data_IF_757178667283
#
_entry.id   IF_757178667283
#
_cell.length_a   1.000
_cell.length_b   1.000
_cell.length_c   1.000
_cell.angle_alpha   90.00
_cell.angle_beta   90.00
_cell.angle_gamma   90.00
#
_symmetry.space_group_name_H-M   'P 1'
#
loop_
_entity.id
_entity.type
_entity.pdbx_description
1 polymer ?
#
# COMPACT_ATOMS: atom_id res chain seq x y z
N UNK A 1 -32.20 8.26 -17.93
CA UNK A 1 -32.46 8.00 -16.94
C UNK A 1 -33.13 6.80 -16.32
N UNK A 2 -32.59 5.69 -15.41
CA UNK A 2 -33.19 4.31 -15.79
C UNK A 2 -32.79 4.26 -14.12
N UNK A 3 -33.93 4.23 -13.68
CA UNK A 3 -33.85 3.75 -11.91
C UNK A 3 -33.94 2.35 -11.22
N UNK A 4 -33.63 1.41 -11.02
CA UNK A 4 -33.97 0.12 -11.03
C UNK A 4 -33.41 0.05 -9.25
N UNK A 5 -34.57 0.31 -8.79
CA UNK A 5 -35.01 -0.27 -7.47
C UNK A 5 -35.83 -1.53 -7.15
N UNK A 6 -35.74 -2.67 -6.71
CA UNK A 6 -36.42 -3.44 -5.87
C UNK A 6 -36.84 -4.30 -6.83
N UNK A 7 -36.28 -5.67 -6.93
CA UNK A 7 -37.00 -6.95 -6.60
C UNK A 7 -36.29 -7.81 -5.60
N UNK A 8 -37.58 -8.37 -5.22
CA UNK A 8 -37.60 -9.37 -3.87
C UNK A 8 -38.57 -10.31 -4.35
N UNK A 9 -38.41 -11.40 -3.47
CA UNK A 9 -39.62 -12.28 -3.68
C UNK A 9 -39.12 -13.63 -4.35
N UNK A 10 -38.70 -14.40 -3.50
CA UNK A 10 -39.14 -16.01 -3.30
C UNK A 10 -39.05 -17.20 -3.69
N UNK A 11 -38.39 -18.13 -3.92
CA UNK A 11 -39.12 -19.63 -3.10
C UNK A 11 -38.78 -20.70 -2.37
N UNK A 12 -39.41 -21.27 -1.62
CA UNK A 12 -39.80 -21.76 -1.00
C UNK A 12 -38.35 -23.28 -0.58
N UNK A 13 -38.72 -23.54 1.39
CA UNK A 13 -38.35 -24.32 2.06
C UNK A 13 -39.57 -26.26 1.88
N UNK A 14 -38.41 -27.23 1.52
CA UNK A 14 -38.66 -28.27 1.98
C UNK A 14 -38.21 -28.88 2.83
N UNK A 15 -39.42 -29.24 3.89
CA UNK A 15 -38.92 -30.07 4.83
C UNK A 15 -39.59 -31.88 5.37
N UNK A 16 -38.30 -32.08 5.98
CA UNK A 16 -38.75 -33.44 6.92
C UNK A 16 -37.62 -34.57 6.36
N UNK A 17 -36.91 -35.28 6.63
CA UNK A 17 -36.61 -35.89 8.63
C UNK A 17 -36.66 -36.96 8.84
N UNK A 18 -35.90 -37.53 9.89
CA UNK A 18 -36.32 -39.23 10.28
C UNK A 18 -35.16 -38.70 12.21
N UNK A 19 -35.70 -39.27 13.18
CA UNK A 19 -35.50 -39.56 14.24
C UNK A 19 -34.44 -40.38 14.84
N UNK A 20 -34.24 -40.66 16.48
CA UNK A 20 -33.62 -41.36 16.96
C UNK A 20 -32.26 -41.68 17.07
N UNK A 21 -31.32 -41.68 18.05
CA UNK A 21 -31.32 -42.50 19.06
C UNK A 21 -30.50 -43.34 19.31
N UNK A 22 -29.46 -43.88 20.26
CA UNK A 22 -28.89 -43.66 21.36
C UNK A 22 -27.68 -43.75 21.72
N UNK A 23 -27.10 -43.68 22.95
CA UNK A 23 -25.86 -44.71 23.88
C UNK A 23 -24.45 -44.32 23.35
N UNK A 24 -23.73 -44.23 24.31
CA UNK A 24 -22.13 -44.25 24.58
C UNK A 24 -21.42 -45.40 24.26
N UNK A 25 -20.10 -45.19 24.27
CA UNK A 25 -19.16 -46.00 24.62
C UNK A 25 -17.80 -45.33 24.65
N UNK A 26 -16.82 -45.36 25.33
CA UNK A 26 -15.88 -44.74 25.62
C UNK A 26 -14.52 -46.57 25.68
N UNK A 27 -13.96 -46.12 24.84
CA UNK A 27 -12.46 -46.65 24.79
C UNK A 27 -11.43 -46.40 23.95
N UNK A 28 -10.17 -46.65 24.54
CA UNK A 28 -8.68 -46.05 24.54
C UNK A 28 -8.76 -46.95 23.38
N UNK A 29 -7.60 -46.23 22.24
CA UNK A 29 -5.69 -46.56 22.53
C UNK A 29 -5.63 -46.39 21.05
N UNK A 30 -3.91 -45.69 20.92
CA UNK A 30 -3.32 -44.96 20.30
C UNK A 30 -2.95 -45.59 18.90
N UNK A 31 -2.90 -44.98 17.99
CA UNK A 31 -1.60 -44.73 16.66
C UNK A 31 -1.39 -44.52 15.39
N UNK A 32 -0.86 -43.36 15.60
CA UNK A 32 -0.13 -42.80 14.67
C UNK A 32 -1.05 -42.80 13.04
N UNK A 33 -0.21 -41.48 12.10
CA UNK A 33 -0.41 -41.26 10.63
C UNK A 33 -1.58 -40.33 9.65
N UNK A 34 -1.58 -38.92 9.94
CA UNK A 34 -1.42 -38.46 7.96
C UNK A 34 -2.47 -38.82 7.72
N UNK A 35 -3.17 -37.34 6.82
CA UNK A 35 -4.07 -37.06 5.58
C UNK A 35 -5.44 -36.79 5.86
N UNK A 36 -5.82 -35.62 5.59
CA UNK A 36 -5.98 -34.80 4.58
C UNK A 36 -6.50 -33.51 4.62
N UNK A 37 -6.14 -32.41 4.48
CA UNK A 37 -6.28 -31.11 3.20
C UNK A 37 -7.96 -31.34 3.73
N UNK A 38 -8.15 -29.09 4.71
CA UNK A 38 -9.00 -28.57 3.38
C UNK A 38 -8.03 -27.03 3.82
N UNK A 39 -7.98 -26.88 2.50
CA UNK A 39 -7.28 -25.29 2.67
C UNK A 39 -7.89 -24.40 2.37
N UNK A 40 -7.91 -23.11 3.79
CA UNK A 40 -8.61 -21.94 3.43
C UNK A 40 -7.12 -20.99 2.81
N UNK A 41 -7.44 -20.88 1.66
CA UNK A 41 -6.40 -20.37 0.34
C UNK A 41 -6.52 -18.35 1.28
N UNK A 42 -5.97 -17.99 2.04
CA UNK A 42 -5.08 -17.16 1.96
C UNK A 42 -4.16 -16.67 0.94
N UNK A 43 -4.71 -15.98 0.03
CA UNK A 43 -3.97 -15.50 -1.37
C UNK A 43 -3.00 -14.53 -0.43
N UNK A 44 -1.97 -15.23 0.22
CA UNK A 44 -0.86 -14.56 0.82
C UNK A 44 -0.14 -14.63 -0.67
N UNK A 45 -0.57 -14.00 -1.57
CA UNK A 45 0.46 -13.33 -2.24
C UNK A 45 2.20 -13.06 -1.83
N UNK A 46 3.10 -13.55 -1.85
CA UNK A 46 4.10 -13.47 -1.07
C UNK A 46 4.32 -12.17 -2.68
N UNK A 47 4.37 -10.36 -1.75
CA UNK A 47 4.89 -9.47 -2.33
C UNK A 47 6.10 -9.65 -2.42
N UNK A 48 6.89 -10.66 -2.97
CA UNK A 48 8.08 -11.23 -3.36
C UNK A 48 9.13 -9.84 -3.35
N UNK A 49 9.86 -10.21 -2.27
CA UNK A 49 11.43 -9.82 -1.74
C UNK A 49 11.30 -8.48 -2.86
N UNK A 50 11.07 -7.62 -2.70
CA UNK A 50 11.53 -5.96 -3.24
C UNK A 50 12.58 -6.16 -2.39
N UNK A 51 13.66 -6.84 -2.02
CA UNK A 51 15.40 -6.42 -2.17
C UNK A 51 15.26 -5.90 -3.33
N UNK A 52 14.82 -5.41 -4.33
CA UNK A 52 15.36 -4.76 -5.15
C UNK A 52 15.62 -3.30 -5.99
N UNK A 53 16.93 -3.04 -6.08
CA UNK A 53 17.61 -2.47 -7.15
C UNK A 53 17.73 -1.04 -6.16
N UNK A 54 16.85 -0.21 -5.02
CA UNK A 54 16.56 0.72 -4.72
C UNK A 54 17.87 0.85 -3.40
N UNK A 55 19.08 0.02 -2.91
CA UNK A 55 19.62 -0.19 -1.83
C UNK A 55 18.25 0.37 -0.39
N UNK A 56 17.43 -0.19 -0.44
CA UNK A 56 17.06 0.46 1.13
C UNK A 56 15.58 -1.03 1.29
N UNK A 57 15.38 -1.47 1.92
CA UNK A 57 13.74 -2.33 2.93
C UNK A 57 13.03 -1.48 2.98
N UNK A 58 12.21 -1.43 1.65
CA UNK A 58 10.73 -0.77 1.43
C UNK A 58 10.19 -1.24 3.18
N UNK A 59 9.61 -2.47 3.23
CA UNK A 59 8.49 -3.04 4.43
C UNK A 59 9.50 -2.55 5.74
N UNK A 60 10.81 -2.29 6.13
CA UNK A 60 11.33 -1.97 7.05
C UNK A 60 11.27 -0.39 7.42
N UNK A 61 11.49 0.69 6.42
CA UNK A 61 11.26 1.83 6.23
C UNK A 61 10.01 2.04 6.69
N UNK A 62 8.62 1.43 5.80
CA UNK A 62 6.78 1.64 6.11
C UNK A 62 7.36 1.05 7.83
N UNK A 63 7.55 0.10 7.91
CA UNK A 63 7.22 -0.22 9.93
C UNK A 63 7.71 1.04 10.49
N UNK A 64 9.22 1.51 10.47
CA UNK A 64 9.42 2.23 11.17
C UNK A 64 9.14 3.87 11.31
N UNK A 65 8.36 3.77 9.96
CA UNK A 65 7.45 5.52 9.74
C UNK A 65 6.47 5.45 10.66
N UNK A 66 5.59 4.02 10.12
CA UNK A 66 4.41 4.30 10.96
C UNK A 66 4.28 3.88 12.21
N UNK A 67 5.51 3.28 13.02
CA UNK A 67 5.40 3.53 14.52
C UNK A 67 5.45 5.26 15.13
N UNK A 68 5.78 6.02 14.52
CA UNK A 68 5.80 7.50 14.63
C UNK A 68 4.63 7.99 13.91
N UNK A 69 3.89 7.95 12.72
CA UNK A 69 2.97 8.64 11.62
C UNK A 69 2.34 7.37 11.58
N UNK A 70 1.52 6.87 11.93
CA UNK A 70 0.60 5.58 11.27
C UNK A 70 -0.14 6.38 10.40
N UNK A 71 -0.50 5.38 8.99
CA UNK A 71 -0.98 5.30 7.88
C UNK A 71 -1.14 4.17 7.82
N UNK A 72 -2.81 4.23 6.88
CA UNK A 72 -2.74 2.39 6.04
C UNK A 72 -2.10 2.98 4.73
N UNK A 73 -1.64 1.45 4.38
CA UNK A 73 -0.50 1.07 3.69
C UNK A 73 -1.53 1.52 1.73
N UNK A 74 -2.68 1.63 1.91
CA UNK A 74 -3.27 2.20 0.98
C UNK A 74 -3.08 3.98 0.64
N UNK A 75 -2.86 4.13 1.74
CA UNK A 75 -2.31 5.80 1.41
C UNK A 75 -1.43 6.15 0.47
N UNK A 76 0.01 4.86 1.05
CA UNK A 76 1.15 5.18 -0.19
C UNK A 76 0.31 4.77 -1.46
N UNK A 77 -0.10 3.48 -1.45
CA UNK A 77 -0.35 3.09 -2.92
C UNK A 77 -1.25 3.95 -3.54
N UNK A 78 -2.31 5.11 -3.05
CA UNK A 78 -2.86 6.20 -3.46
C UNK A 78 -1.95 6.90 -4.06
N UNK A 79 -1.17 7.79 -3.15
CA UNK A 79 -0.41 8.22 -3.36
C UNK A 79 1.08 8.25 -4.68
N UNK A 80 1.53 7.04 -4.83
CA UNK A 80 2.21 6.49 -5.53
C UNK A 80 1.10 6.53 -7.08
N UNK A 81 0.00 6.31 -7.50
CA UNK A 81 -1.42 6.52 -8.57
C UNK A 81 -1.33 7.60 -8.64
N UNK A 82 -1.78 8.65 -7.89
CA UNK A 82 -2.04 9.93 -8.03
C UNK A 82 -1.43 11.19 -7.64
N UNK A 83 -0.75 11.13 -6.82
CA UNK A 83 0.48 11.91 -5.89
C UNK A 83 -0.24 12.79 -4.83
N UNK A 84 -1.42 12.22 -4.46
CA UNK A 84 -2.57 12.87 -3.56
C UNK A 84 -3.07 11.76 -2.31
N UNK A 85 -2.76 12.76 -1.03
CA UNK A 85 -3.07 11.58 0.29
C UNK A 85 -4.49 12.05 0.44
N UNK A 86 -5.45 11.41 0.93
CA UNK A 86 -6.69 10.83 0.95
C UNK A 86 -7.57 11.91 2.11
N UNK A 87 -6.43 12.26 3.09
CA UNK A 87 -6.46 13.45 3.59
C UNK A 87 -5.27 14.43 4.02
N UNK A 88 -5.15 15.66 3.56
CA UNK A 88 -4.10 16.75 3.28
C UNK A 88 -4.55 17.76 4.88
N UNK A 89 -5.35 17.70 5.40
CA UNK A 89 -5.96 18.36 6.90
C UNK A 89 -4.98 17.78 7.96
N UNK A 90 -5.13 16.53 8.42
CA UNK A 90 -4.16 15.57 8.85
C UNK A 90 -3.15 15.50 8.34
N UNK A 91 -1.99 15.95 9.03
CA UNK A 91 -0.30 16.20 8.35
C UNK A 91 0.01 14.94 8.68
N UNK A 92 -0.55 13.54 9.58
CA UNK A 92 0.12 12.52 9.50
C UNK A 92 0.90 12.13 8.48
N UNK A 93 -0.12 11.82 7.19
CA UNK A 93 0.33 11.50 5.92
C UNK A 93 1.85 11.62 5.63
N UNK A 94 1.37 13.60 5.44
CA UNK A 94 2.75 13.88 5.26
C UNK A 94 3.97 13.78 5.92
N UNK A 95 3.59 13.90 7.13
CA UNK A 95 4.85 13.34 8.11
C UNK A 95 5.29 12.05 7.86
N UNK A 96 4.56 11.10 7.52
CA UNK A 96 4.85 9.76 7.29
C UNK A 96 5.91 9.89 5.78
N UNK A 97 5.25 10.47 4.54
CA UNK A 97 6.22 11.07 3.34
C UNK A 97 7.34 11.65 3.90
N UNK A 98 7.77 12.44 5.04
CA UNK A 98 8.92 12.92 5.43
C UNK A 98 9.71 11.72 5.86
N UNK A 99 9.17 10.83 6.82
CA UNK A 99 10.19 10.04 7.42
C UNK A 99 10.67 9.07 6.30
N UNK A 100 9.44 8.54 5.37
CA UNK A 100 10.21 7.59 4.23
C UNK A 100 11.26 8.30 3.41
N UNK A 101 10.87 9.68 3.16
CA UNK A 101 12.06 10.02 2.42
C UNK A 101 13.51 10.38 2.80
N UNK A 102 13.23 10.65 4.21
CA UNK A 102 14.80 10.24 4.98
C UNK A 102 15.13 9.70 5.19
N UNK A 103 14.46 8.39 5.27
CA UNK A 103 14.92 6.59 5.67
C UNK A 103 15.14 5.81 4.61
N UNK A 104 14.49 6.10 3.23
CA UNK A 104 15.30 5.67 2.16
C UNK A 104 16.47 6.31 1.77
N UNK A 105 17.05 7.64 2.13
CA UNK A 105 18.02 8.44 1.83
C UNK A 105 17.30 9.47 0.41
N UNK A 106 16.10 9.37 -0.45
CA UNK A 106 15.60 10.01 -1.55
C UNK A 106 15.83 11.53 -1.13
N UNK A 107 15.75 12.01 -0.05
CA UNK A 107 16.00 13.27 0.82
C UNK A 107 16.47 13.82 1.93
N UNK A 108 17.29 14.94 1.71
CA UNK A 108 18.03 15.47 2.97
C UNK A 108 17.99 16.48 3.15
N UNK A 109 17.52 17.63 3.74
CA UNK A 109 17.19 18.59 4.22
C UNK A 109 16.67 19.32 3.07
N UNK A 110 15.32 18.94 2.59
CA UNK A 110 14.74 19.46 1.27
C UNK A 110 15.88 19.41 0.15
N UNK A 111 17.09 18.56 0.07
CA UNK A 111 17.55 18.32 -1.05
C UNK A 111 17.47 16.78 -1.43
N UNK A 112 17.02 16.46 -2.77
CA UNK A 112 16.85 15.02 -3.40
C UNK A 112 18.16 14.51 -3.88
N UNK A 113 18.20 13.59 -3.27
CA UNK A 113 19.04 12.80 -4.24
C UNK A 113 19.16 12.21 -5.72
N UNK A 114 19.38 13.08 -6.21
CA UNK A 114 19.53 12.60 -7.72
C UNK A 114 19.65 11.26 -8.73
N UNK A 115 20.76 10.59 -7.97
CA UNK A 115 21.18 8.87 -7.68
C UNK A 115 20.39 8.43 -7.37
N UNK A 116 19.55 8.17 -6.14
CA UNK A 116 18.86 7.52 -6.41
C UNK A 116 17.20 7.72 -6.86
N UNK A 117 16.85 8.84 -6.74
CA UNK A 117 15.71 9.43 -7.73
C UNK A 117 15.36 8.81 -8.61
N UNK A 118 16.48 8.58 -9.34
CA UNK A 118 16.62 8.15 -11.06
C UNK A 118 16.33 6.81 -11.06
N UNK A 119 17.38 6.04 -9.98
CA UNK A 119 17.01 4.60 -9.96
C UNK A 119 15.90 4.21 -8.92
N UNK A 120 15.41 4.61 -8.30
CA UNK A 120 13.84 4.23 -7.96
C UNK A 120 12.59 4.60 -8.50
N UNK A 121 12.67 5.91 -9.43
CA UNK A 121 11.72 6.39 -9.95
C UNK A 121 11.77 6.71 -11.24
N UNK A 122 12.18 5.98 -12.04
CA UNK A 122 12.73 5.95 -13.23
C UNK A 122 11.34 5.27 -14.53
N UNK A 123 11.00 6.27 -15.40
CA UNK A 123 11.50 7.43 -16.15
C UNK A 123 11.33 8.67 -15.82
N UNK A 124 10.99 8.85 -14.28
CA UNK A 124 10.19 10.43 -13.67
C UNK A 124 11.00 11.69 -13.85
N UNK A 125 12.44 11.68 -13.98
CA UNK A 125 13.44 12.60 -13.07
C UNK A 125 14.41 12.88 -14.02
N UNK A 126 14.16 13.66 -15.35
CA UNK A 126 14.90 14.50 -16.13
C UNK A 126 15.38 15.61 -15.08
N UNK A 127 14.59 17.02 -15.65
CA UNK A 127 15.20 18.06 -15.43
C UNK A 127 14.07 18.55 -13.88
N UNK A 128 13.38 17.67 -13.32
CA UNK A 128 12.18 17.74 -12.77
C UNK A 128 13.00 18.55 -10.85
N UNK A 129 13.97 17.32 -10.73
CA UNK A 129 14.72 17.47 -9.49
C UNK A 129 14.81 18.75 -9.10
N UNK A 130 15.40 20.12 -9.69
CA UNK A 130 15.73 21.01 -9.16
C UNK A 130 14.99 21.93 -8.82
N UNK A 131 13.92 21.83 -9.76
CA UNK A 131 11.96 21.75 -9.94
C UNK A 131 11.41 22.01 -8.86
N UNK A 132 11.09 20.40 -7.79
CA UNK A 132 10.74 19.85 -6.88
C UNK A 132 11.53 20.21 -5.66
N UNK A 133 12.86 20.21 -5.52
CA UNK A 133 12.80 19.99 -4.50
C UNK A 133 13.41 21.83 -3.80
N UNK A 134 12.59 23.05 -4.58
CA UNK A 134 12.10 24.29 -4.53
C UNK A 134 10.93 24.19 -3.78
N UNK A 135 9.89 23.37 -3.83
CA UNK A 135 8.10 23.24 -3.95
C UNK A 135 7.95 23.36 -1.80
N UNK A 136 7.47 24.61 -1.88
CA UNK A 136 7.25 24.73 -0.47
C UNK A 136 8.33 25.67 0.53
N UNK A 137 9.06 26.01 -0.73
CA UNK A 137 10.20 26.21 -0.14
C UNK A 137 10.08 27.66 1.12
N UNK A 138 8.33 28.30 1.37
CA UNK A 138 8.32 29.01 2.69
C UNK A 138 7.30 28.21 3.77
N UNK A 139 7.54 27.21 3.02
CA UNK A 139 6.43 26.49 4.29
C UNK A 139 7.46 26.07 5.07
N UNK A 140 7.10 26.46 6.56
CA UNK A 140 7.62 26.48 7.87
C UNK A 140 7.44 24.98 8.43
N UNK A 141 6.38 24.14 8.01
CA UNK A 141 5.64 22.89 8.66
C UNK A 141 7.19 21.82 7.66
N UNK A 142 7.69 21.10 8.44
CA UNK A 142 8.86 20.05 7.49
C UNK A 142 7.81 18.84 6.71
N UNK A 143 6.85 18.72 7.35
CA UNK A 143 5.90 17.74 7.12
C UNK A 143 5.47 18.08 5.93
N UNK A 144 4.73 19.28 5.55
CA UNK A 144 4.23 19.94 4.52
C UNK A 144 4.91 20.25 3.36
N UNK A 145 6.32 20.77 3.38
CA UNK A 145 6.85 21.02 2.99
C UNK A 145 7.67 19.67 2.27
N UNK A 146 7.80 18.71 2.75
CA UNK A 146 8.42 17.61 2.26
C UNK A 146 7.18 16.69 1.48
N UNK A 147 6.12 16.84 1.76
CA UNK A 147 4.89 16.78 0.90
C UNK A 147 4.54 17.37 -0.46
N UNK A 148 5.24 18.60 -0.41
CA UNK A 148 4.87 19.44 -1.88
C UNK A 148 6.38 18.81 -2.43
N UNK A 149 7.49 18.82 -2.33
CA UNK A 149 8.32 18.22 -2.95
C UNK A 149 8.37 16.56 -3.24
N UNK A 150 7.54 15.94 -2.51
CA UNK A 150 7.39 14.41 -2.65
C UNK A 150 6.17 14.75 -3.70
N UNK A 151 5.17 15.41 -3.87
CA UNK A 151 4.01 15.39 -4.96
C UNK A 151 4.24 16.02 -6.06
N UNK A 152 5.39 16.96 -6.36
CA UNK A 152 6.11 17.82 -7.65
C UNK A 152 6.61 15.75 -8.08
N UNK A 153 7.66 15.82 -7.50
CA UNK A 153 8.19 14.24 -8.20
C UNK A 153 6.74 13.27 -8.63
N UNK A 154 6.45 13.23 -7.74
CA UNK A 154 5.04 12.23 -8.44
C UNK A 154 4.48 12.04 -9.65
N UNK A 155 4.16 13.44 -9.70
CA UNK A 155 3.23 14.56 -10.58
C UNK A 155 4.14 14.04 -12.05
N UNK A 156 5.49 14.83 -11.66
CA UNK A 156 5.82 14.62 -12.86
C UNK A 156 6.48 12.96 -13.56
N UNK A 157 6.27 11.94 -12.55
CA UNK A 157 6.54 10.84 -12.76
C UNK A 157 4.83 10.46 -13.21
N UNK A 158 4.13 10.48 -13.21
CA UNK A 158 2.90 10.29 -14.19
C UNK A 158 3.14 10.66 -14.90
N UNK A 159 3.19 11.96 -15.43
CA UNK A 159 3.14 12.64 -16.62
C UNK A 159 4.22 11.70 -17.51
N UNK A 160 5.43 11.72 -17.17
CA UNK A 160 6.50 10.92 -17.72
C UNK A 160 6.29 9.80 -18.42
N UNK A 161 5.35 8.60 -17.25
CA UNK A 161 5.09 7.50 -17.77
C UNK A 161 3.77 7.13 -18.60
N UNK A 162 3.16 8.16 -18.52
CA UNK A 162 2.14 8.63 -19.84
C UNK A 162 2.56 8.68 -21.00
N UNK A 163 3.40 9.37 -21.47
CA UNK A 163 4.17 10.39 -22.52
C UNK A 163 5.32 9.33 -23.32
N UNK A 164 5.32 8.30 -22.05
CA UNK A 164 6.61 7.27 -22.82
C UNK A 164 5.76 6.62 -24.37
N UNK A 165 6.75 7.27 -25.50
CA UNK A 165 5.87 6.50 -26.55
C UNK A 165 6.36 5.05 -26.47
N UNK A 166 5.31 4.12 -27.30
CA UNK A 166 5.18 3.16 -27.16
C UNK A 166 5.92 2.49 -28.28
N UNK A 167 7.20 1.98 -27.49
CA UNK A 167 8.59 1.77 -28.94
C UNK A 167 8.52 0.09 -29.53
#
# INVERSE_FOLDING_TARGET
MVNYRKVELALSLLLLGVLAGTTADAQSDATDNKLDKQQSMETTTPMAEAANASGFDFQDVVRTCNASFTIPLEYIQRFNETAELPNTTDKTGMCFLKCYMEKTGLLRNWQLNSTLIRQTMWPATGDSIPVCQNEGSRETCPCKRTYAIAKCLMLRALVDARNKPIV
#
